data_IF_097500990654
#
_entry.id   IF_097500990654
#
_cell.length_a   1.000
_cell.length_b   1.000
_cell.length_c   1.000
_cell.angle_alpha   90.00
_cell.angle_beta   90.00
_cell.angle_gamma   90.00
#
_symmetry.space_group_name_H-M   'P 1'
#
loop_
_entity.id
_entity.type
_entity.pdbx_description
1 polymer ?
#
# COMPACT_ATOMS: atom_id res chain seq x y z
N UNK A 1 -2.39 3.89 0.54
CA UNK A 1 -2.47 4.32 -0.62
C UNK A 1 -3.14 3.37 -1.60
N UNK A 2 -4.01 4.29 -2.64
CA UNK A 2 -4.52 3.78 -3.80
C UNK A 2 -4.01 4.49 -4.98
N UNK A 3 -3.65 3.55 -5.60
CA UNK A 3 -3.63 4.41 -6.99
C UNK A 3 -4.50 3.66 -8.54
N UNK A 4 -5.06 3.96 -9.14
CA UNK A 4 -5.64 3.72 -10.30
C UNK A 4 -5.15 4.26 -11.56
N UNK A 5 -4.18 3.30 -12.36
CA UNK A 5 -3.17 3.42 -13.36
C UNK A 5 -4.19 3.50 -14.92
N UNK A 6 -4.96 2.32 -15.17
CA UNK A 6 -5.22 2.25 -16.21
C UNK A 6 -6.50 1.47 -16.55
N UNK A 7 -7.50 1.97 -17.71
CA UNK A 7 -7.83 0.49 -18.31
C UNK A 7 -7.31 -0.39 -18.54
N UNK A 8 -7.80 -1.79 -18.64
CA UNK A 8 -6.89 -2.78 -19.08
C UNK A 8 -7.51 -3.38 -20.54
N UNK A 9 -8.47 -2.61 -20.89
CA UNK A 9 -9.01 -3.09 -22.16
C UNK A 9 -8.52 -1.99 -22.96
N UNK A 10 -9.08 -1.27 -22.98
CA UNK A 10 -8.42 -0.06 -24.20
C UNK A 10 -6.54 0.63 -23.51
N UNK A 11 -6.09 0.50 -22.66
CA UNK A 11 -5.32 0.78 -22.17
C UNK A 11 -4.69 2.67 -21.73
N UNK A 12 -6.15 3.31 -21.68
CA UNK A 12 -6.19 4.53 -21.44
C UNK A 12 -5.86 4.83 -20.14
N UNK A 13 -4.94 5.63 -20.12
CA UNK A 13 -4.76 6.19 -18.17
C UNK A 13 -5.98 6.58 -17.40
N UNK A 14 -5.95 6.73 -16.17
CA UNK A 14 -7.01 6.48 -15.60
C UNK A 14 -6.65 7.90 -14.31
N UNK A 15 -7.54 9.29 -14.63
CA UNK A 15 -6.37 10.00 -13.63
C UNK A 15 -6.68 10.08 -12.34
N UNK A 16 -5.97 10.90 -11.24
CA UNK A 16 -6.26 11.24 -9.87
C UNK A 16 -7.26 12.39 -10.08
N UNK A 17 -8.30 12.91 -9.03
CA UNK A 17 -8.81 14.35 -9.68
C UNK A 17 -9.50 14.54 -7.83
N UNK A 18 -10.00 15.05 -7.83
CA UNK A 18 -10.27 15.71 -6.41
C UNK A 18 -12.03 15.93 -6.89
N UNK A 19 -12.73 15.46 -5.73
CA UNK A 19 -14.55 15.47 -5.38
C UNK A 19 -14.50 16.79 -5.36
N UNK A 20 -14.10 17.65 -5.21
CA UNK A 20 -14.53 19.10 -5.20
C UNK A 20 -14.45 19.91 -6.31
N UNK A 21 -13.84 19.17 -7.70
CA UNK A 21 -13.95 19.74 -9.06
C UNK A 21 -14.83 19.19 -9.67
N UNK A 22 -15.58 17.67 -9.35
CA UNK A 22 -16.20 17.12 -10.22
C UNK A 22 -17.64 17.49 -9.57
N UNK A 23 -17.84 17.41 -7.95
CA UNK A 23 -18.92 17.93 -7.67
C UNK A 23 -19.07 19.38 -8.05
N UNK A 24 -18.41 20.53 -8.04
CA UNK A 24 -18.91 21.67 -8.52
C UNK A 24 -19.64 21.46 -10.34
N UNK A 25 -19.04 20.59 -11.01
CA UNK A 25 -19.21 20.95 -12.36
C UNK A 25 -20.56 19.83 -12.76
N UNK A 26 -20.59 19.01 -11.88
CA UNK A 26 -22.08 18.28 -11.66
C UNK A 26 -22.18 17.43 -10.59
N UNK A 27 -22.70 17.89 -9.40
CA UNK A 27 -23.49 17.42 -8.11
C UNK A 27 -24.02 16.14 -8.08
N UNK A 28 -24.78 15.69 -9.09
CA UNK A 28 -25.23 13.85 -9.23
C UNK A 28 -24.11 13.75 -10.32
N UNK A 29 -22.87 13.60 -10.50
CA UNK A 29 -22.37 12.83 -10.95
C UNK A 29 -22.08 11.25 -10.80
N UNK A 30 -22.16 10.95 -9.73
CA UNK A 30 -22.37 9.37 -9.04
C UNK A 30 -23.54 9.09 -10.17
N UNK A 31 -24.59 9.46 -10.32
CA UNK A 31 -25.70 9.06 -10.83
C UNK A 31 -25.62 9.72 -12.36
N UNK A 32 -24.70 9.57 -13.12
CA UNK A 32 -24.55 10.12 -14.36
C UNK A 32 -24.80 8.78 -15.31
N UNK A 33 -25.25 8.82 -16.58
CA UNK A 33 -24.92 7.66 -17.23
C UNK A 33 -23.46 6.98 -17.28
N UNK A 34 -23.63 5.45 -17.21
CA UNK A 34 -22.07 4.83 -17.29
C UNK A 34 -21.24 5.33 -18.22
N UNK A 35 -20.10 4.95 -18.13
CA UNK A 35 -18.89 5.06 -19.39
C UNK A 35 -17.73 4.60 -18.88
N UNK A 36 -16.49 4.71 -19.61
CA UNK A 36 -15.57 4.18 -19.39
C UNK A 36 -14.61 5.06 -18.36
N UNK A 37 -14.02 4.26 -17.15
CA UNK A 37 -13.31 4.96 -16.26
C UNK A 37 -12.38 5.98 -16.80
N UNK A 38 -12.07 7.20 -16.74
CA UNK A 38 -11.74 8.07 -16.85
C UNK A 38 -10.68 9.39 -15.60
N UNK A 39 -11.02 9.31 -14.81
CA UNK A 39 -11.11 9.88 -13.16
C UNK A 39 -11.17 8.67 -11.82
N UNK A 40 -10.32 8.57 -11.08
CA UNK A 40 -10.19 8.12 -9.76
C UNK A 40 -10.70 9.31 -8.71
N UNK A 41 -10.76 8.98 -7.57
CA UNK A 41 -10.98 9.64 -6.57
C UNK A 41 -10.68 8.74 -5.15
N UNK A 42 -9.83 9.35 -4.72
CA UNK A 42 -9.63 8.46 -3.27
C UNK A 42 -9.37 9.73 -2.08
N UNK A 43 -9.70 9.39 -1.34
CA UNK A 43 -9.51 9.85 -0.10
C UNK A 43 -9.00 8.97 1.01
N UNK A 44 -7.41 10.02 1.30
CA UNK A 44 -6.99 9.11 2.56
C UNK A 44 -7.57 9.15 3.69
N UNK A 45 -8.84 9.89 4.12
CA UNK A 45 -9.21 9.25 5.46
C UNK A 45 -10.50 8.16 5.52
N UNK A 46 -10.40 7.95 4.08
CA UNK A 46 -11.20 6.79 4.03
C UNK A 46 -10.67 5.42 3.22
N UNK A 47 -9.29 4.82 3.74
CA UNK A 47 -8.22 4.52 1.91
C UNK A 47 -9.03 3.16 1.99
N UNK A 48 -9.77 2.65 2.47
CA UNK A 48 -10.84 1.50 1.92
C UNK A 48 -11.55 1.41 0.67
N UNK A 49 -11.73 2.87 0.01
CA UNK A 49 -13.18 3.32 -1.00
C UNK A 49 -12.24 4.39 -1.75
N UNK A 50 -12.68 3.60 -3.23
CA UNK A 50 -12.28 4.77 -3.85
C UNK A 50 -13.59 4.89 -5.25
N UNK A 51 -13.40 5.87 -5.64
CA UNK A 51 -14.67 6.25 -6.92
C UNK A 51 -14.50 6.60 -8.03
N UNK A 52 -14.93 6.35 -8.91
CA UNK A 52 -14.48 6.44 -10.58
C UNK A 52 -15.34 7.29 -10.99
N UNK A 53 -15.01 8.36 -12.20
CA UNK A 53 -15.85 8.89 -13.01
C UNK A 53 -15.39 8.86 -14.56
N UNK A 54 -16.51 8.67 -15.51
CA UNK A 54 -17.75 7.83 -14.88
C UNK A 54 -18.46 7.04 -14.23
N UNK A 55 -19.32 6.64 -13.65
CA UNK A 55 -19.88 6.24 -12.71
C UNK A 55 -19.70 4.39 -13.53
N UNK A 56 -19.43 3.30 -12.97
CA UNK A 56 -19.33 1.99 -13.29
C UNK A 56 -20.66 1.33 -12.85
N UNK A 57 -20.94 0.77 -13.89
CA UNK A 57 -22.20 -0.24 -13.36
C UNK A 57 -21.57 -1.82 -13.62
N UNK A 58 -20.48 -1.73 -13.82
CA UNK A 58 -19.79 -3.58 -14.08
C UNK A 58 -18.84 -3.85 -15.35
N UNK A 59 -18.14 -4.37 -15.45
CA UNK A 59 -17.62 -5.07 -17.11
C UNK A 59 -16.19 -4.24 -17.37
N UNK A 60 -16.10 -3.15 -16.73
CA UNK A 60 -14.83 -2.34 -17.20
C UNK A 60 -13.37 -3.50 -16.29
N UNK A 61 -12.21 -3.39 -16.70
CA UNK A 61 -11.55 -4.12 -15.75
C UNK A 61 -10.03 -2.89 -15.95
N UNK A 62 -9.83 -2.25 -14.55
CA UNK A 62 -8.66 -1.23 -14.06
C UNK A 62 -7.99 -2.11 -13.64
N UNK A 63 -6.64 -1.53 -13.57
CA UNK A 63 -4.86 -2.07 -13.12
C UNK A 63 -5.11 -0.87 -11.70
N UNK A 64 -4.71 -1.49 -10.52
CA UNK A 64 -5.09 -0.74 -9.63
C UNK A 64 -3.59 -1.28 -8.67
N UNK A 65 -2.83 -0.39 -7.96
CA UNK A 65 -1.62 -0.21 -6.74
C UNK A 65 -2.25 -0.17 -5.90
N UNK A 66 -2.41 -0.95 -4.31
CA UNK A 66 -2.86 -0.50 -3.08
C UNK A 66 -2.16 -0.78 -1.90
N UNK A 67 -2.13 -0.45 -0.96
CA UNK A 67 -1.46 -1.15 0.19
C UNK A 67 -2.26 -2.20 0.68
N UNK A 68 -1.73 -3.20 0.42
CA UNK A 68 -2.77 -4.62 1.22
C UNK A 68 -2.36 -4.99 2.94
N UNK A 69 -3.31 -5.20 3.41
CA UNK A 69 -2.97 -5.11 4.92
C UNK A 69 -2.77 -7.11 5.16
N UNK A 70 -1.32 -7.61 5.60
CA UNK A 70 -1.11 -8.89 5.41
C UNK A 70 -2.09 -9.66 6.42
N UNK A 71 -2.65 -11.09 6.16
CA UNK A 71 -3.63 -11.14 7.08
C UNK A 71 -2.55 -12.16 8.03
N UNK A 72 -3.26 -12.11 9.21
CA UNK A 72 -2.60 -12.39 10.44
C UNK A 72 -2.22 -14.05 10.25
N UNK A 73 -0.24 -14.07 10.34
CA UNK A 73 -0.03 -15.39 10.82
C UNK A 73 -0.58 -16.78 11.64
N UNK A 74 -0.35 -16.97 11.11
CA UNK A 74 -0.46 -18.44 11.46
C UNK A 74 0.15 -19.61 11.78
N UNK A 75 0.26 -20.62 13.14
CA UNK A 75 1.42 -21.54 12.96
C UNK A 75 1.57 -22.11 11.56
N UNK A 76 2.51 -22.56 11.01
CA UNK A 76 2.94 -23.26 10.01
C UNK A 76 2.27 -22.63 8.74
N UNK A 77 1.61 -21.74 8.80
CA UNK A 77 1.21 -20.86 7.90
C UNK A 77 1.85 -20.19 6.51
N UNK A 78 1.97 -19.99 5.45
CA UNK A 78 3.06 -19.17 4.81
C UNK A 78 2.93 -17.43 4.97
N UNK A 79 4.08 -17.00 5.00
CA UNK A 79 4.06 -15.76 5.37
C UNK A 79 4.41 -14.73 3.35
N UNK A 80 3.01 -14.42 3.85
CA UNK A 80 2.05 -13.30 2.84
C UNK A 80 3.09 -12.05 2.05
N UNK A 81 4.21 -11.88 2.95
CA UNK A 81 4.71 -10.56 2.60
C UNK A 81 5.99 -10.71 1.62
N UNK A 82 6.54 -10.08 1.12
CA UNK A 82 7.04 -10.37 0.08
C UNK A 82 8.21 -10.12 0.19
N UNK A 83 9.39 -11.34 -0.54
CA UNK A 83 10.54 -11.63 -0.24
C UNK A 83 11.34 -10.89 -0.16
N UNK A 84 11.17 -9.66 -0.91
CA UNK A 84 12.24 -8.65 -0.54
C UNK A 84 12.36 -7.98 1.48
N UNK A 85 11.00 -8.38 1.92
CA UNK A 85 11.30 -8.37 3.09
C UNK A 85 11.59 -9.52 4.28
N UNK A 86 11.73 -10.15 3.58
CA UNK A 86 12.50 -11.72 4.42
C UNK A 86 13.97 -11.03 5.46
N UNK A 87 14.54 -10.50 4.98
CA UNK A 87 16.25 -9.77 6.16
C UNK A 87 15.62 -9.21 6.80
N UNK A 88 14.32 -8.03 6.78
CA UNK A 88 14.10 -7.41 7.77
C UNK A 88 12.96 -8.41 8.69
N UNK A 89 12.62 -8.97 8.38
CA UNK A 89 11.58 -10.00 9.23
C UNK A 89 12.21 -11.05 10.08
N UNK A 90 13.39 -11.22 9.72
CA UNK A 90 14.59 -12.40 10.29
C UNK A 90 15.11 -11.26 11.67
N UNK A 91 15.58 -9.71 11.01
CA UNK A 91 15.89 -9.13 12.31
C UNK A 91 14.66 -9.11 13.23
N UNK A 92 13.30 -8.48 12.71
CA UNK A 92 12.11 -8.67 13.50
C UNK A 92 12.10 -9.72 14.91
N UNK A 93 12.53 -10.83 14.44
CA UNK A 93 12.44 -12.07 15.12
C UNK A 93 13.64 -12.48 15.62
N UNK A 94 14.78 -11.79 15.69
CA UNK A 94 16.13 -11.86 16.27
C UNK A 94 15.89 -11.29 17.55
N UNK A 95 15.44 -9.90 17.02
CA UNK A 95 15.17 -8.79 18.15
C UNK A 95 14.33 -9.51 18.99
N UNK A 96 12.99 -10.39 18.44
CA UNK A 96 11.85 -10.56 19.21
C UNK A 96 12.37 -11.69 20.35
N UNK A 97 12.70 -12.40 19.76
CA UNK A 97 13.87 -13.61 20.35
C UNK A 97 15.34 -13.13 21.50
N UNK A 98 16.09 -12.27 21.62
CA UNK A 98 16.76 -11.59 22.37
C UNK A 98 16.00 -10.59 23.29
N UNK A 99 15.61 -9.80 22.74
CA UNK A 99 14.38 -9.20 23.79
C UNK A 99 13.76 -9.72 25.29
N UNK A 100 13.37 -11.90 24.83
CA UNK A 100 12.64 -11.77 26.48
C UNK A 100 13.59 -13.27 26.92
N UNK A 101 15.48 -13.07 26.36
CA UNK A 101 16.50 -13.69 26.89
C UNK A 101 16.60 -13.24 28.10
N UNK A 102 16.93 -14.03 29.44
CA UNK A 102 17.39 -13.19 30.25
C UNK A 102 18.58 -14.01 31.00
N UNK A 103 19.19 -14.96 30.27
CA UNK A 103 20.11 -15.03 30.66
C UNK A 103 22.06 -14.64 31.34
N UNK A 104 22.00 -13.86 29.72
CA UNK A 104 22.90 -12.64 29.90
C UNK A 104 22.21 -11.27 29.30
N UNK A 105 21.67 -10.70 30.06
CA UNK A 105 20.65 -9.56 30.12
C UNK A 105 21.74 -8.40 29.30
N UNK A 106 23.01 -7.96 29.44
CA UNK A 106 23.42 -7.20 29.11
C UNK A 106 24.01 -7.43 27.41
N UNK A 107 24.53 -8.40 27.22
CA UNK A 107 25.16 -9.09 25.73
C UNK A 107 23.60 -9.02 24.93
N UNK A 108 22.76 -9.90 25.32
CA UNK A 108 21.47 -9.87 24.90
C UNK A 108 20.49 -8.66 24.22
N UNK A 109 20.55 -7.56 25.33
CA UNK A 109 20.30 -6.66 24.89
C UNK A 109 21.02 -5.78 23.88
N UNK A 110 22.07 -5.56 23.97
CA UNK A 110 22.84 -5.21 22.35
C UNK A 110 22.51 -5.50 21.52
N UNK A 111 22.45 -6.87 21.39
CA UNK A 111 22.15 -7.77 20.33
C UNK A 111 20.84 -7.45 19.64
N UNK A 112 19.54 -7.43 20.55
CA UNK A 112 18.12 -6.97 20.44
C UNK A 112 18.35 -5.75 19.47
N UNK A 113 19.24 -4.69 20.27
CA UNK A 113 19.44 -3.07 20.14
C UNK A 113 19.34 -3.10 18.33
N UNK A 114 20.65 -3.96 18.19
CA UNK A 114 21.42 -4.30 16.53
C UNK A 114 20.21 -4.56 15.84
N UNK A 115 19.72 -5.65 15.88
CA UNK A 115 18.47 -6.22 15.11
C UNK A 115 17.40 -5.41 14.86
N UNK A 116 17.20 -4.80 15.78
CA UNK A 116 16.28 -3.41 15.81
C UNK A 116 16.48 -2.80 14.76
N UNK A 117 17.70 -2.29 15.32
CA UNK A 117 17.97 -0.98 13.56
C UNK A 117 18.35 -1.43 12.42
N UNK A 118 18.51 -2.87 12.70
CA UNK A 118 18.91 -3.23 11.13
C UNK A 118 17.29 -3.26 10.64
N UNK A 119 16.06 -4.13 11.13
CA UNK A 119 15.19 -3.90 10.71
C UNK A 119 14.84 -2.58 10.62
N UNK A 120 15.02 -1.60 11.16
CA UNK A 120 14.38 -0.27 10.61
C UNK A 120 14.75 0.08 9.41
N UNK A 121 16.49 0.00 9.35
CA UNK A 121 17.12 0.35 8.46
C UNK A 121 16.13 -0.15 7.08
N UNK A 122 16.08 -1.76 7.08
CA UNK A 122 15.56 -2.45 6.19
C UNK A 122 14.55 -2.11 5.71
N UNK A 123 13.58 -1.58 6.34
CA UNK A 123 12.27 -0.82 6.03
C UNK A 123 11.94 -0.08 5.24
N UNK A 124 12.92 1.04 6.28
CA UNK A 124 13.14 2.81 5.52
C UNK A 124 13.87 2.88 4.36
N UNK A 125 14.74 1.79 3.91
CA UNK A 125 15.36 1.40 2.33
C UNK A 125 14.35 1.46 1.47
N UNK A 126 13.23 0.72 1.60
CA UNK A 126 12.42 0.24 1.27
C UNK A 126 11.39 1.52 0.81
N UNK A 127 10.80 2.14 2.02
CA UNK A 127 10.37 3.27 1.56
C UNK A 127 11.06 4.40 1.22
N UNK A 128 11.76 4.79 0.95
CA UNK A 128 12.59 5.54 -0.22
C UNK A 128 12.49 4.71 -1.03
N UNK A 129 13.16 3.72 -1.18
CA UNK A 129 12.43 2.79 -3.03
C UNK A 129 11.27 2.94 -3.43
N UNK A 130 10.29 2.63 -2.67
CA UNK A 130 9.19 2.62 -3.43
C UNK A 130 8.12 4.61 -3.70
N UNK A 131 8.77 4.82 -3.10
CA UNK A 131 8.77 6.64 -2.94
C UNK A 131 9.53 7.28 -4.49
N UNK A 132 10.32 6.64 -4.74
CA UNK A 132 11.92 6.79 -5.82
C UNK A 132 10.87 6.00 -6.99
N UNK A 133 10.77 5.33 -6.43
CA UNK A 133 9.25 4.27 -8.29
C UNK A 133 8.27 5.30 -8.08
N UNK A 134 7.64 5.81 -7.74
CA UNK A 134 6.40 6.75 -8.53
C UNK A 134 6.64 7.49 -9.23
N UNK A 135 6.24 7.23 -10.89
CA UNK A 135 7.32 8.31 -11.65
C UNK A 135 5.69 9.26 -11.72
N UNK A 136 6.46 10.58 -11.63
CA UNK A 136 5.72 12.13 -12.26
C UNK A 136 4.20 11.82 -11.63
N UNK A 137 4.32 13.16 -10.39
CA UNK A 137 3.73 14.03 -10.23
C UNK A 137 4.42 15.51 -10.60
N UNK A 138 4.32 15.86 -11.60
CA UNK A 138 4.72 17.03 -12.53
C UNK A 138 3.36 17.65 -13.20
#
# INVERSE_FOLDING_TARGET
MVDVIKNVVDGSAIHQTDYALVDMLSSTWRAATAGAAENFFYNENNPKEFEVYPPQTGGELIEIVYNAQPGDATISGSIVIDDMYADSLIDYIAYRAFSKDTEDSATELARATAFFRAFLFGIGQKDATDAGIQPGRS
#
